data_IF_567976089805
#
_entry.id   IF_567976089805
#
_cell.length_a   1.000
_cell.length_b   1.000
_cell.length_c   1.000
_cell.angle_alpha   90.00
_cell.angle_beta   90.00
_cell.angle_gamma   90.00
#
_symmetry.space_group_name_H-M   'P 1'
#
loop_
_entity.id
_entity.type
_entity.pdbx_description
1 polymer ?
#
# COMPACT_ATOMS: atom_id res chain seq x y z
N UNK A 1 21.75 -13.77 -9.18
CA UNK A 1 21.41 -14.23 -10.34
C UNK A 1 20.33 -15.71 -9.74
N UNK A 2 20.82 -16.45 -8.66
CA UNK A 2 19.98 -17.11 -8.04
C UNK A 2 19.02 -16.47 -7.02
N UNK A 3 18.86 -15.88 -6.50
CA UNK A 3 17.56 -15.01 -5.52
C UNK A 3 17.21 -14.42 -6.73
N UNK A 4 17.64 -13.38 -7.45
CA UNK A 4 16.74 -12.78 -8.62
C UNK A 4 15.84 -13.58 -9.11
N UNK A 5 16.34 -14.56 -9.71
CA UNK A 5 15.37 -15.29 -10.41
C UNK A 5 14.67 -16.26 -9.55
N UNK A 6 14.55 -16.16 -8.13
CA UNK A 6 13.77 -16.89 -7.46
C UNK A 6 12.47 -16.18 -6.97
N UNK A 7 12.86 -14.33 -6.42
CA UNK A 7 12.42 -13.95 -6.38
C UNK A 7 11.12 -13.57 -7.48
N UNK A 8 11.74 -13.65 -8.90
CA UNK A 8 10.81 -13.57 -9.96
C UNK A 8 9.84 -14.44 -10.37
N UNK A 9 10.11 -15.93 -9.96
CA UNK A 9 9.56 -16.78 -9.86
C UNK A 9 7.92 -16.19 -8.75
N UNK A 10 8.58 -16.41 -7.55
CA UNK A 10 7.63 -15.72 -6.92
C UNK A 10 7.06 -15.14 -6.89
N UNK A 11 7.02 -13.72 -7.60
CA UNK A 11 6.54 -12.90 -7.53
C UNK A 11 5.16 -13.24 -8.44
N UNK A 12 5.37 -14.51 -9.35
CA UNK A 12 4.47 -14.41 -9.99
C UNK A 12 3.61 -15.73 -9.54
N UNK A 13 3.77 -16.47 -8.73
CA UNK A 13 3.22 -17.20 -7.69
C UNK A 13 2.16 -16.14 -6.93
N UNK A 14 2.76 -15.04 -6.19
CA UNK A 14 2.13 -14.16 -5.56
C UNK A 14 1.00 -13.96 -6.38
N UNK A 15 1.51 -13.11 -7.80
CA UNK A 15 0.08 -12.65 -8.74
C UNK A 15 -0.71 -13.75 -8.58
N UNK A 16 -0.48 -14.76 -9.31
CA UNK A 16 -1.04 -15.53 -9.34
C UNK A 16 -2.39 -15.77 -8.69
N UNK A 17 -2.09 -16.11 -6.97
CA UNK A 17 -2.48 -16.26 -5.82
C UNK A 17 -3.44 -14.83 -5.10
N UNK A 18 -2.83 -13.58 -5.32
CA UNK A 18 -3.51 -12.50 -5.02
C UNK A 18 -4.37 -11.64 -6.29
N UNK A 19 -3.81 -11.82 -7.38
CA UNK A 19 -4.74 -11.18 -8.56
C UNK A 19 -6.26 -11.45 -8.82
N UNK A 20 -6.66 -13.20 -8.39
CA UNK A 20 -7.70 -13.19 -8.77
C UNK A 20 -8.42 -13.19 -7.49
N UNK A 21 -8.50 -12.61 -6.45
CA UNK A 21 -9.44 -12.11 -5.46
C UNK A 21 -10.94 -12.43 -6.01
N UNK A 22 -11.48 -12.29 -5.36
CA UNK A 22 -13.24 -12.17 -5.23
C UNK A 22 -13.59 -11.35 -5.61
N UNK A 23 -14.85 -11.07 -7.17
CA UNK A 23 -15.46 -10.26 -6.88
C UNK A 23 -16.19 -9.70 -5.99
N UNK A 24 -16.63 -10.21 -4.73
CA UNK A 24 -16.96 -9.68 -3.54
C UNK A 24 -16.11 -8.89 -2.82
N UNK A 25 -16.19 -7.86 -1.89
CA UNK A 25 -15.37 -7.04 -1.22
C UNK A 25 -15.67 -8.02 -0.25
N UNK A 26 -14.10 -8.43 0.31
CA UNK A 26 -14.06 -9.02 1.97
C UNK A 26 -13.78 -8.45 3.17
N UNK A 27 -13.68 -7.58 3.77
CA UNK A 27 -12.91 -7.00 4.67
C UNK A 27 -12.46 -5.31 3.90
N UNK A 28 -11.32 -4.94 3.90
CA UNK A 28 -10.97 -4.37 2.92
C UNK A 28 -10.40 -4.50 1.86
N UNK A 29 -10.35 -5.75 0.99
CA UNK A 29 -9.41 -6.26 0.08
C UNK A 29 -10.54 -6.29 -1.40
N UNK A 30 -10.16 -6.44 -2.25
CA UNK A 30 -10.93 -6.67 -3.47
C UNK A 30 -9.95 -6.80 -4.48
N UNK A 31 -10.63 -7.52 -5.78
CA UNK A 31 -9.97 -7.76 -6.88
C UNK A 31 -9.17 -6.80 -7.38
N UNK A 32 -7.89 -7.29 -7.56
CA UNK A 32 -6.27 -6.52 -7.49
C UNK A 32 -5.98 -5.61 -6.57
N UNK A 33 -6.46 -5.26 -5.90
CA UNK A 33 -5.86 -4.34 -4.20
C UNK A 33 -4.74 -5.12 -3.71
N UNK A 34 -4.66 -6.49 -3.53
CA UNK A 34 -4.23 -6.87 -2.27
C UNK A 34 -2.93 -7.24 -3.19
N UNK A 35 -2.64 -7.68 -4.43
CA UNK A 35 -1.27 -8.07 -5.56
C UNK A 35 -0.52 -6.64 -5.83
N UNK A 36 -1.48 -5.25 -5.67
CA UNK A 36 -0.77 -4.11 -5.86
C UNK A 36 -0.23 -3.45 -4.52
N UNK A 37 -1.31 -3.78 -3.36
CA UNK A 37 -0.72 -2.98 -2.43
C UNK A 37 0.94 -3.86 -1.75
N UNK A 38 0.79 -5.56 -2.00
CA UNK A 38 1.80 -6.18 -1.62
C UNK A 38 3.17 -5.41 -2.72
N UNK A 39 3.26 -5.23 -4.07
CA UNK A 39 4.09 -4.50 -4.92
C UNK A 39 4.65 -3.82 -4.31
N UNK A 40 3.66 -1.94 -3.50
CA UNK A 40 3.76 -0.84 -3.09
C UNK A 40 4.34 -1.04 -1.29
N UNK A 41 4.27 -2.13 -1.19
CA UNK A 41 4.33 -2.62 0.37
C UNK A 41 6.45 -2.62 0.17
N UNK A 42 6.49 -3.64 -0.52
CA UNK A 42 7.93 -4.24 -1.36
C UNK A 42 8.85 -2.93 -1.83
N UNK A 43 8.07 -2.15 -2.61
CA UNK A 43 8.92 -0.38 -2.70
C UNK A 43 9.32 0.17 -1.40
N UNK A 44 8.60 0.21 -0.61
CA UNK A 44 8.58 1.18 0.45
C UNK A 44 9.25 0.73 1.19
N UNK A 45 9.32 -0.61 1.62
CA UNK A 45 10.18 -1.94 2.66
C UNK A 45 11.45 -1.32 2.19
N UNK A 46 11.90 -2.03 0.24
CA UNK A 46 12.91 -1.71 0.31
C UNK A 46 13.61 -0.34 0.39
N UNK A 47 12.87 0.87 0.22
CA UNK A 47 13.28 2.11 0.42
C UNK A 47 14.01 2.44 1.98
N UNK A 48 13.23 2.09 2.82
CA UNK A 48 13.57 2.17 4.27
C UNK A 48 14.67 0.78 4.81
N UNK A 49 14.88 -0.12 3.91
CA UNK A 49 15.61 -1.08 4.68
C UNK A 49 17.20 -0.27 4.44
N UNK A 50 17.39 -0.01 2.86
CA UNK A 50 18.23 0.51 2.37
C UNK A 50 18.97 1.75 3.36
N UNK A 51 17.88 2.53 3.93
CA UNK A 51 18.52 3.53 4.80
C UNK A 51 18.38 3.29 6.13
N UNK A 52 18.09 1.92 6.82
CA UNK A 52 18.60 1.30 7.72
C UNK A 52 19.58 0.82 7.77
N UNK A 53 20.02 0.16 6.74
CA UNK A 53 21.48 -0.87 6.72
C UNK A 53 20.98 -2.18 6.99
N UNK A 54 19.61 -2.56 6.44
CA UNK A 54 18.90 -3.58 6.28
C UNK A 54 19.39 -4.88 5.64
N UNK A 55 19.29 -5.68 5.62
CA UNK A 55 19.59 -7.09 4.64
C UNK A 55 18.33 -6.78 3.70
N UNK A 56 18.39 -5.98 2.35
CA UNK A 56 17.56 -5.97 1.56
C UNK A 56 17.09 -7.13 0.83
N UNK A 57 17.33 -8.52 0.89
CA UNK A 57 17.12 -9.73 0.60
C UNK A 57 16.14 -9.97 1.50
N UNK A 58 16.31 -10.37 2.41
CA UNK A 58 15.28 -10.61 3.52
C UNK A 58 14.12 -9.37 3.45
N UNK A 59 14.23 -8.00 3.43
CA UNK A 59 12.81 -7.40 3.29
C UNK A 59 12.65 -7.58 2.11
N UNK A 60 12.52 -7.52 1.11
CA UNK A 60 12.09 -7.54 -0.60
C UNK A 60 11.56 -9.00 -0.41
N UNK A 61 11.47 -10.26 0.00
CA UNK A 61 11.22 -11.29 -0.06
C UNK A 61 9.85 -10.98 0.91
N UNK A 62 10.54 -11.14 2.09
CA UNK A 62 8.85 -10.54 3.39
C UNK A 62 7.64 -10.06 2.85
N UNK A 63 8.82 -8.46 2.17
CA UNK A 63 7.19 -7.93 1.65
C UNK A 63 6.27 -8.74 0.91
N UNK A 64 7.11 -9.05 -0.09
CA UNK A 64 6.62 -9.90 -0.96
C UNK A 64 5.60 -11.14 -0.94
N UNK A 65 5.97 -11.51 0.19
CA UNK A 65 5.49 -12.75 0.89
C UNK A 65 4.41 -12.53 2.06
N UNK A 66 3.90 -11.56 2.28
CA UNK A 66 3.79 -11.49 3.96
C UNK A 66 2.32 -11.21 3.97
N UNK A 67 1.38 -11.60 2.43
CA UNK A 67 0.10 -11.63 2.41
C UNK A 67 -0.67 -12.61 1.71
N UNK A 68 0.89 -13.63 1.29
CA UNK A 68 0.79 -14.57 0.73
C UNK A 68 -0.46 -15.99 1.08
N UNK A 69 -0.97 -16.03 2.27
CA UNK A 69 -2.16 -16.33 2.89
C UNK A 69 -2.86 -15.90 3.72
N UNK A 70 -3.48 -14.31 2.83
CA UNK A 70 -4.24 -13.28 3.32
C UNK A 70 -5.87 -14.00 3.13
N UNK A 71 -6.05 -15.01 2.17
CA UNK A 71 -7.38 -16.00 2.31
C UNK A 71 -7.32 -16.56 3.73
N UNK A 72 -6.35 -16.80 4.53
CA UNK A 72 -6.04 -17.48 6.16
C UNK A 72 -7.33 -16.35 6.97
N UNK A 73 -7.37 -15.20 6.87
CA UNK A 73 -8.02 -14.44 7.83
C UNK A 73 -7.23 -13.93 8.67
N UNK A 74 -7.38 -14.24 9.98
CA UNK A 74 -6.86 -13.30 11.05
C UNK A 74 -5.50 -14.02 11.26
N UNK A 75 -4.95 -14.97 11.22
CA UNK A 75 -4.06 -15.95 11.09
C UNK A 75 -2.86 -15.67 9.96
N UNK A 76 -3.58 -15.09 9.21
CA UNK A 76 -2.73 -15.08 7.89
C UNK A 76 -0.86 -14.38 7.70
N UNK A 77 -0.75 -14.14 9.20
CA UNK A 77 0.87 -13.81 9.45
C UNK A 77 1.65 -14.92 9.58
N UNK A 78 0.84 -15.74 10.53
CA UNK A 78 1.44 -17.16 10.72
C UNK A 78 1.24 -18.22 9.90
N UNK A 79 0.10 -18.48 9.22
CA UNK A 79 -0.45 -19.51 7.78
C UNK A 79 0.74 -19.16 6.74
N UNK A 80 0.72 -17.14 6.65
CA UNK A 80 1.98 -17.14 5.60
C UNK A 80 3.55 -17.61 5.95
N UNK A 81 3.41 -17.52 6.94
CA UNK A 81 5.11 -17.76 7.47
C UNK A 81 5.31 -19.33 7.23
N UNK A 82 4.20 -20.25 8.02
CA UNK A 82 4.49 -21.61 7.80
C UNK A 82 4.75 -21.39 6.34
N UNK A 83 3.98 -20.95 5.81
CA UNK A 83 3.88 -21.33 3.88
C UNK A 83 5.37 -21.30 3.38
N UNK A 84 5.63 -19.96 3.85
CA UNK A 84 7.34 -19.38 3.38
C UNK A 84 8.14 -20.49 3.84
N UNK A 85 8.27 -21.11 5.13
CA UNK A 85 9.02 -21.69 5.51
C UNK A 85 9.41 -22.68 4.41
N UNK A 86 8.28 -23.48 3.82
CA UNK A 86 8.02 -24.44 2.89
C UNK A 86 8.65 -24.17 0.88
N UNK A 87 8.26 -23.07 0.67
CA UNK A 87 8.21 -22.68 -0.38
C UNK A 87 9.89 -21.82 -0.95
N UNK A 88 10.40 -21.74 0.58
CA UNK A 88 11.25 -20.91 0.42
C UNK A 88 12.69 -22.18 0.06
N UNK A 89 12.64 -23.39 1.39
CA UNK A 89 13.04 -23.99 1.50
C UNK A 89 13.32 -25.27 0.47
N UNK A 90 12.24 -25.37 -0.12
CA UNK A 90 12.42 -26.23 -1.27
C UNK A 90 13.04 -25.48 -2.88
N UNK A 91 12.93 -24.19 -3.07
CA UNK A 91 14.08 -23.64 -3.68
C UNK A 91 15.39 -23.53 -3.56
N UNK A 92 15.79 -24.23 -2.33
CA UNK A 92 17.16 -24.30 -1.87
C UNK A 92 17.82 -23.03 -1.17
N UNK A 93 16.76 -22.36 -0.72
CA UNK A 93 17.46 -20.89 0.05
C UNK A 93 18.20 -21.36 1.60
N UNK A 94 19.46 -20.91 2.14
CA UNK A 94 19.62 -21.24 3.09
C UNK A 94 18.24 -20.81 4.26
N UNK A 95 18.95 -21.90 5.14
CA UNK A 95 18.02 -21.73 6.69
C UNK A 95 17.85 -20.38 7.42
N UNK A 96 19.01 -19.97 7.13
CA UNK A 96 19.02 -19.26 8.18
C UNK A 96 18.12 -17.40 7.71
N UNK A 97 18.25 -17.42 6.54
CA UNK A 97 17.81 -16.58 5.11
C UNK A 97 16.03 -17.00 5.18
N UNK A 98 15.85 -18.82 5.49
CA UNK A 98 14.49 -18.72 5.59
C UNK A 98 13.89 -18.06 6.66
N UNK A 99 14.57 -18.68 7.93
CA UNK A 99 13.72 -17.91 9.29
C UNK A 99 13.88 -16.57 9.02
N UNK A 100 14.89 -15.64 8.61
CA UNK A 100 14.65 -14.55 8.79
C UNK A 100 13.55 -13.69 8.26
N UNK A 101 13.63 -14.56 6.87
CA UNK A 101 12.07 -13.70 5.89
C UNK A 101 10.43 -14.67 6.61
N UNK A 102 10.69 -15.70 7.14
CA UNK A 102 9.51 -16.34 7.81
C UNK A 102 9.13 -15.31 9.14
N UNK A 103 9.85 -15.44 10.10
CA UNK A 103 10.03 -14.33 11.04
C UNK A 103 9.56 -12.89 11.22
N UNK A 104 10.28 -12.14 9.96
CA UNK A 104 9.47 -11.21 9.31
C UNK A 104 8.24 -11.25 9.39
N UNK A 105 7.69 -11.99 8.19
CA UNK A 105 6.35 -12.48 7.69
C UNK A 105 5.28 -12.45 9.41
N UNK A 106 5.42 -13.10 9.76
CA UNK A 106 5.01 -13.78 11.47
C UNK A 106 4.67 -12.74 12.12
N UNK A 107 5.48 -11.41 12.53
CA UNK A 107 5.38 -10.32 13.02
C UNK A 107 4.72 -9.16 12.27
N UNK A 108 4.47 -9.43 11.06
CA UNK A 108 4.55 -8.11 10.46
C UNK A 108 3.20 -7.31 10.73
N UNK A 109 1.69 -8.06 11.02
CA UNK A 109 0.00 -8.22 11.54
C UNK A 109 0.48 -7.69 12.81
N UNK A 110 0.97 -6.65 13.54
CA UNK A 110 1.17 -6.55 14.98
C UNK A 110 1.68 -6.80 15.92
N UNK A 111 2.61 -7.55 15.75
CA UNK A 111 3.32 -8.21 16.78
C UNK A 111 5.50 -8.01 16.58
N UNK A 112 4.79 -6.87 15.80
CA UNK A 112 6.08 -6.15 15.99
C UNK A 112 6.36 -5.48 17.14
N UNK A 113 8.14 -5.20 17.46
CA UNK A 113 8.37 -4.61 18.71
C UNK A 113 10.06 -4.09 18.12
N UNK A 114 10.17 -2.85 19.02
CA UNK A 114 11.60 -2.70 18.69
C UNK A 114 12.87 -3.30 18.70
N UNK A 115 12.39 -4.37 19.70
CA UNK A 115 13.23 -5.46 19.76
C UNK A 115 13.59 -6.66 18.70
N UNK A 116 12.74 -6.45 17.63
CA UNK A 116 12.96 -7.31 16.79
C UNK A 116 13.87 -6.61 15.33
N UNK A 117 14.72 -7.98 14.96
CA UNK A 117 15.46 -7.55 13.55
C UNK A 117 14.96 -6.32 12.27
N UNK A 118 15.83 -5.26 12.55
CA UNK A 118 15.08 -4.50 11.24
C UNK A 118 14.79 -4.62 10.32
N UNK A 119 14.52 -5.81 9.45
CA UNK A 119 13.91 -6.24 8.60
C UNK A 119 12.94 -6.61 8.80
N UNK A 120 12.30 -7.05 10.48
CA UNK A 120 10.91 -6.87 10.15
C UNK A 120 10.19 -5.48 10.63
N UNK A 121 11.02 -5.18 11.00
CA UNK A 121 10.72 -3.76 11.47
C UNK A 121 10.11 -2.65 9.65
N UNK A 122 10.99 -3.24 9.18
CA UNK A 122 10.88 -2.45 7.82
C UNK A 122 9.39 -2.68 7.22
N UNK A 123 9.79 -3.69 6.92
CA UNK A 123 8.16 -4.89 6.66
C UNK A 123 6.66 -4.32 7.36
N UNK A 124 6.85 -4.44 8.61
CA UNK A 124 5.57 -4.37 9.14
C UNK A 124 5.77 -2.78 9.32
N UNK A 125 6.19 -1.66 9.50
CA UNK A 125 6.07 0.13 9.21
C UNK A 125 5.11 0.27 7.52
N UNK A 126 5.59 -0.57 6.56
CA UNK A 126 5.30 -0.18 5.33
C UNK A 126 4.38 -0.56 4.63
N UNK A 127 3.96 -1.88 5.75
CA UNK A 127 2.31 -2.44 5.02
C UNK A 127 1.95 -1.49 5.77
N UNK A 128 2.25 -1.25 7.21
CA UNK A 128 1.04 0.15 8.08
C UNK A 128 1.07 1.27 7.48
N UNK A 129 1.74 1.61 6.98
CA UNK A 129 2.13 2.89 6.18
C UNK A 129 1.48 3.17 4.73
N UNK A 130 1.57 2.48 3.59
CA UNK A 130 0.32 1.83 2.59
C UNK A 130 -0.55 1.78 2.75
N UNK A 131 -1.19 1.21 3.79
CA UNK A 131 -3.00 1.05 3.89
C UNK A 131 -3.62 2.12 4.61
N UNK A 132 -2.07 3.39 5.04
CA UNK A 132 -3.29 3.92 6.27
C UNK A 132 -2.90 5.26 5.97
N UNK A 133 -1.76 5.71 5.12
CA UNK A 133 -1.42 7.44 4.85
C UNK A 133 -1.24 7.57 3.79
N UNK A 134 -0.91 8.62 3.44
CA UNK A 134 -1.01 9.50 1.97
C UNK A 134 -2.14 9.41 1.24
N UNK A 135 -1.53 9.76 0.11
CA UNK A 135 -2.69 10.11 -1.42
C UNK A 135 -3.00 8.32 -1.56
N UNK A 136 -1.79 7.45 -1.21
CA UNK A 136 -2.62 6.15 -1.55
C UNK A 136 -3.59 5.52 -0.12
N UNK A 137 -3.49 6.22 0.88
CA UNK A 137 -4.26 5.66 1.92
C UNK A 137 -5.59 6.65 1.67
N UNK A 138 -5.21 7.56 1.35
CA UNK A 138 -6.73 8.49 0.55
C UNK A 138 -7.62 8.04 -0.45
N UNK A 139 -6.53 7.49 -1.77
CA UNK A 139 -7.16 6.55 -2.78
C UNK A 139 -8.19 5.51 -2.66
N UNK A 140 -7.42 4.58 -1.45
CA UNK A 140 -8.01 3.56 -0.44
C UNK A 140 -9.62 3.70 0.10
N UNK A 141 -9.51 4.64 0.59
CA UNK A 141 -10.58 5.39 1.21
C UNK A 141 -11.79 5.47 0.49
N UNK A 142 -11.29 6.39 -0.47
CA UNK A 142 -12.44 6.90 -1.57
C UNK A 142 -13.12 5.17 -1.99
N UNK A 143 -11.98 4.87 -2.32
CA UNK A 143 -12.78 3.50 -3.39
C UNK A 143 -13.02 2.55 -2.41
N UNK A 144 -13.05 2.00 -1.40
CA UNK A 144 -14.22 1.36 -0.27
C UNK A 144 -14.91 1.90 0.31
N UNK A 145 -14.93 2.79 0.18
CA UNK A 145 -16.61 3.84 0.34
C UNK A 145 -17.53 3.75 -0.61
N UNK A 146 -16.68 4.14 -1.66
CA UNK A 146 -17.46 4.08 -3.48
C UNK A 146 -18.27 2.51 -3.72
N UNK A 147 -17.39 1.73 -3.03
CA UNK A 147 -17.70 0.49 -3.70
C UNK A 147 -18.65 -0.48 -1.90
N UNK A 148 -18.82 0.70 -1.40
CA UNK A 148 -20.41 0.38 -0.65
C UNK A 148 -21.65 1.05 -1.15
N UNK A 149 -21.44 1.72 -1.92
CA UNK A 149 -22.44 2.71 -2.83
C UNK A 149 -22.78 3.74 -1.69
N UNK A 150 -21.25 4.14 -0.93
CA UNK A 150 -21.80 4.89 -0.67
C UNK A 150 -21.42 6.46 -1.75
N UNK A 151 -21.90 8.23 -1.53
CA UNK A 151 -21.39 8.80 -2.61
C UNK A 151 -20.24 9.49 -2.52
N UNK A 152 -19.49 10.42 -3.15
CA UNK A 152 -18.37 11.11 -2.78
C UNK A 152 -18.39 12.46 -1.99
N UNK A 153 -19.61 12.75 -1.54
CA UNK A 153 -19.60 14.17 -0.75
C UNK A 153 -19.83 13.88 0.60
N UNK A 154 -20.59 12.26 0.82
CA UNK A 154 -20.56 11.77 2.40
C UNK A 154 -19.16 11.27 2.22
N UNK A 155 -18.31 10.89 1.43
CA UNK A 155 -16.90 10.18 1.74
C UNK A 155 -15.85 11.36 2.28
N UNK A 156 -16.55 12.63 1.41
CA UNK A 156 -15.42 13.56 2.03
C UNK A 156 -15.84 13.68 3.73
N UNK A 157 -16.64 14.53 3.43
CA UNK A 157 -17.39 14.50 5.02
C UNK A 157 -16.97 13.61 5.85
N UNK A 158 -16.75 12.55 5.92
CA UNK A 158 -16.65 11.45 6.58
C UNK A 158 -14.79 11.43 7.09
N UNK A 159 -13.90 12.65 6.13
CA UNK A 159 -12.61 12.39 6.22
C UNK A 159 -12.68 13.26 7.67
N UNK A 160 -13.32 14.17 8.11
CA UNK A 160 -12.66 14.39 9.49
C UNK A 160 -13.10 13.47 10.18
N UNK A 161 -13.43 12.42 10.18
CA UNK A 161 -13.28 11.52 11.59
C UNK A 161 -12.43 10.40 11.38
N UNK A 162 -12.17 10.34 9.79
CA UNK A 162 -11.09 8.86 9.60
C UNK A 162 -9.80 9.39 9.69
N UNK A 163 -9.39 10.84 9.73
CA UNK A 163 -7.99 11.36 9.60
C UNK A 163 -7.29 11.49 11.24
N UNK A 164 -7.65 11.85 12.30
CA UNK A 164 -7.34 11.56 13.40
C UNK A 164 -7.28 9.96 13.87
N UNK A 165 -8.06 8.98 13.24
CA UNK A 165 -8.13 7.97 13.65
C UNK A 165 -6.61 7.40 12.75
N UNK A 166 -6.31 7.72 11.71
CA UNK A 166 -5.36 7.56 11.29
C UNK A 166 -3.69 7.94 11.57
N UNK A 167 -4.21 9.06 11.90
CA UNK A 167 -2.72 9.78 13.09
C UNK A 167 -2.24 8.71 14.21
N UNK A 168 -3.17 8.67 14.84
CA UNK A 168 -2.95 7.33 16.19
C UNK A 168 -2.45 6.18 15.62
N UNK A 169 -2.43 6.08 14.19
CA UNK A 169 -1.76 4.83 13.95
C UNK A 169 -0.09 5.05 14.08
N UNK A 170 0.53 5.99 13.65
CA UNK A 170 1.51 6.49 13.79
C UNK A 170 2.64 5.55 14.99
N UNK A 171 2.00 5.73 16.26
CA UNK A 171 2.00 5.27 17.49
C UNK A 171 2.35 3.72 17.13
N UNK A 172 1.76 2.75 16.58
CA UNK A 172 2.22 1.83 16.02
C UNK A 172 3.39 1.50 14.96
N UNK A 173 4.26 2.28 14.77
CA UNK A 173 5.52 2.15 13.70
C UNK A 173 6.47 2.06 15.08
N UNK A 174 7.45 1.00 14.60
CA UNK A 174 8.37 1.01 15.35
C UNK A 174 9.68 1.59 14.63
N UNK A 175 9.91 2.23 13.55
CA UNK A 175 11.09 2.69 12.96
C UNK A 175 10.82 4.54 13.25
N UNK A 176 11.80 4.81 13.44
CA UNK A 176 11.85 6.51 13.57
C UNK A 176 11.70 6.69 11.96
N UNK A 177 12.27 5.94 11.06
CA UNK A 177 12.73 6.44 9.83
C UNK A 177 10.61 5.90 9.47
N UNK A 178 9.72 4.98 9.49
CA UNK A 178 8.82 4.66 9.11
C UNK A 178 8.42 5.94 9.49
N UNK A 179 8.14 6.25 11.09
CA UNK A 179 7.25 7.49 12.04
C UNK A 179 7.44 8.86 10.95
N UNK A 180 8.91 9.07 10.48
CA UNK A 180 8.65 10.36 9.57
C UNK A 180 8.06 10.26 8.29
N UNK A 181 8.14 9.28 7.43
CA UNK A 181 7.78 9.02 6.68
C UNK A 181 6.39 8.91 6.87
N UNK A 182 5.72 8.41 7.42
CA UNK A 182 4.11 8.32 7.78
C UNK A 182 3.47 10.20 7.96
N UNK A 183 4.34 10.52 9.10
CA UNK A 183 3.90 12.04 9.44
C UNK A 183 4.01 12.64 8.52
N UNK A 184 5.24 12.49 7.39
CA UNK A 184 5.27 13.25 5.93
C UNK A 184 3.71 13.01 4.99
N UNK A 185 3.38 11.84 4.85
CA UNK A 185 2.46 11.41 3.88
C UNK A 185 0.99 11.83 4.70
N UNK A 186 1.25 11.75 6.40
CA UNK A 186 0.06 12.33 6.94
C UNK A 186 -0.54 13.76 6.63
N UNK A 187 0.69 14.58 6.32
CA UNK A 187 0.66 15.98 6.30
C UNK A 187 0.11 16.44 4.54
N UNK A 188 0.41 15.54 4.39
CA UNK A 188 -0.11 15.88 2.62
C UNK A 188 -1.44 14.99 2.54
N UNK A 189 -1.53 14.22 3.25
CA UNK A 189 -3.16 13.45 2.73
C UNK A 189 -3.98 14.85 3.65
N UNK A 190 -3.93 15.35 4.86
CA UNK A 190 -4.91 16.38 5.55
C UNK A 190 -4.69 17.31 4.64
N UNK A 191 -3.62 17.74 3.84
CA UNK A 191 -3.81 19.11 2.84
C UNK A 191 -4.73 18.45 2.00
N UNK A 192 -4.91 17.53 1.39
CA UNK A 192 -5.41 16.84 0.49
C UNK A 192 -6.86 16.89 0.80
N UNK A 193 -7.60 16.65 1.94
CA UNK A 193 -8.46 16.08 2.32
C UNK A 193 -9.11 17.64 2.87
N UNK A 194 -8.38 18.88 3.47
CA UNK A 194 -9.10 20.25 3.23
C UNK A 194 -9.41 20.80 2.23
N UNK A 195 -8.54 20.38 0.90
CA UNK A 195 -8.87 21.26 -0.14
C UNK A 195 -10.10 20.33 -1.27
N UNK A 196 -10.00 19.07 -0.65
CA UNK A 196 -11.18 18.55 -1.37
C UNK A 196 -12.43 18.87 -0.51
N UNK A 197 -12.36 18.96 1.17
CA UNK A 197 -13.95 19.73 1.36
C UNK A 197 -13.79 21.20 1.07
N UNK A 198 -13.07 21.83 1.23
CA UNK A 198 -13.38 23.20 0.20
C UNK A 198 -13.42 23.54 -0.99
N UNK A 199 -13.26 22.60 -1.75
CA UNK A 199 -13.48 22.44 -3.13
C UNK A 199 -14.93 22.24 -3.53
N UNK A 200 -15.49 21.25 -2.73
CA UNK A 200 -17.22 20.77 -2.68
C UNK A 200 -18.02 22.07 -1.76
N UNK A 201 -17.69 22.53 -1.04
CA UNK A 201 -18.43 23.73 -0.58
C UNK A 201 -18.35 24.85 -1.14
N UNK A 202 -17.78 24.77 -2.12
CA UNK A 202 -17.24 26.31 -3.16
C UNK A 202 -18.10 25.82 -4.82
N UNK A 203 -18.15 24.48 -4.97
CA UNK A 203 -19.02 23.59 -6.40
C UNK A 203 -17.93 23.58 -6.93
N UNK A 204 -16.85 23.85 -7.16
CA UNK A 204 -16.08 23.64 -8.19
C UNK A 204 -15.32 22.33 -8.53
N UNK A 205 -15.84 21.61 -9.90
CA UNK A 205 -15.70 20.29 -10.17
C UNK A 205 -14.39 19.95 -10.76
N UNK A 206 -14.62 21.06 -11.84
CA UNK A 206 -13.96 20.90 -13.11
C UNK A 206 -12.23 20.84 -13.10
N UNK A 207 -11.60 22.04 -12.38
CA UNK A 207 -10.13 22.24 -11.95
C UNK A 207 -9.88 22.28 -10.80
N UNK A 208 -10.40 21.23 -9.77
CA UNK A 208 -9.50 21.42 -8.58
C UNK A 208 -9.71 20.01 -8.38
N UNK A 209 -8.86 18.93 -6.84
CA UNK A 209 -8.41 18.09 -6.26
C UNK A 209 -9.98 17.48 -6.29
N UNK A 210 -10.84 17.73 -6.39
CA UNK A 210 -12.23 17.31 -6.34
C UNK A 210 -12.49 16.65 -7.65
N UNK A 211 -11.97 16.91 -8.59
CA UNK A 211 -11.82 16.17 -9.83
C UNK A 211 -11.07 14.71 -9.78
N UNK A 212 -9.91 14.42 -8.80
CA UNK A 212 -9.15 13.29 -8.78
C UNK A 212 -10.18 12.30 -8.31
N UNK A 213 -10.70 12.92 -6.87
CA UNK A 213 -11.47 12.45 -5.91
C UNK A 213 -12.71 11.33 -6.43
N UNK A 214 -13.40 12.54 -7.26
CA UNK A 214 -14.24 11.96 -8.34
C UNK A 214 -13.73 10.57 -9.51
N UNK A 215 -12.88 11.20 -9.79
CA UNK A 215 -11.96 10.20 -11.02
C UNK A 215 -12.10 8.75 -10.10
N UNK A 216 -11.63 8.44 -9.09
CA UNK A 216 -11.29 7.24 -7.86
C UNK A 216 -12.48 7.18 -7.63
N UNK A 217 -13.28 7.61 -7.19
CA UNK A 217 -14.85 7.11 -7.00
C UNK A 217 -14.94 6.39 -8.54
N UNK A 218 -15.65 7.06 -9.85
CA UNK A 218 -16.25 7.05 -10.23
C UNK A 218 -15.44 5.59 -11.14
N UNK A 219 -14.07 5.09 -11.02
CA UNK A 219 -13.51 3.76 -11.71
C UNK A 219 -13.23 2.97 -10.03
N UNK A 220 -14.02 2.98 -8.77
CA UNK A 220 -13.39 2.02 -7.84
C UNK A 220 -13.95 0.76 -8.05
N UNK A 221 -14.72 0.30 -9.02
CA UNK A 221 -15.13 -0.71 -9.51
C UNK A 221 -13.63 -1.78 -10.40
N UNK A 222 -12.58 -1.14 -10.81
CA UNK A 222 -11.60 -1.40 -11.10
C UNK A 222 -10.84 -1.79 -10.14
N UNK A 223 -10.53 -0.72 -9.20
CA UNK A 223 -9.80 -1.00 -7.88
C UNK A 223 -8.13 -1.19 -8.07
N UNK A 224 -7.66 -0.43 -8.72
CA UNK A 224 -6.18 -0.77 -8.98
C UNK A 224 -5.01 0.54 -9.43
N UNK A 225 -4.97 1.11 -8.34
CA UNK A 225 -4.26 2.52 -8.13
C UNK A 225 -3.23 2.10 -9.45
N UNK A 226 -2.79 1.66 -9.52
CA UNK A 226 -1.24 1.71 -10.57
C UNK A 226 -2.28 1.67 -12.12
N UNK A 227 -3.10 1.37 -12.79
CA UNK A 227 -3.69 1.07 -13.70
C UNK A 227 -4.76 2.77 -14.08
N UNK A 228 -5.29 2.94 -12.97
CA UNK A 228 -6.07 4.33 -12.97
C UNK A 228 -4.75 5.53 -13.35
N UNK A 229 -3.76 5.40 -12.69
CA UNK A 229 -2.70 6.01 -12.85
C UNK A 229 -1.72 6.13 -14.60
N UNK A 230 -1.79 4.89 -14.79
CA UNK A 230 -1.46 5.06 -16.17
C UNK A 230 -2.84 5.00 -17.14
N UNK A 231 -3.69 5.07 -17.16
CA UNK A 231 -4.97 6.07 -17.83
C UNK A 231 -5.00 7.25 -18.01
N UNK A 232 -4.93 7.90 -16.71
CA UNK A 232 -4.05 9.06 -16.66
C UNK A 232 -3.36 9.59 -17.61
N UNK A 233 -2.42 9.35 -17.48
CA UNK A 233 -1.17 10.01 -18.10
C UNK A 233 -1.44 9.75 -20.04
N UNK A 234 -2.37 9.40 -20.11
CA UNK A 234 -2.51 8.95 -21.63
C UNK A 234 -1.35 8.02 -22.20
N UNK A 235 -1.44 7.28 -23.44
CA UNK A 235 -0.77 6.49 -23.95
C UNK A 235 0.04 7.40 -25.05
N UNK A 236 0.21 8.24 -24.99
CA UNK A 236 0.77 9.47 -25.58
C UNK A 236 2.12 9.93 -24.44
N UNK A 237 3.11 10.29 -25.14
CA UNK A 237 4.15 11.17 -24.54
C UNK A 237 3.84 12.92 -24.20
N UNK A 238 3.45 13.25 -23.14
CA UNK A 238 2.63 14.98 -23.22
C UNK A 238 1.16 15.08 -23.76
N UNK A 239 0.49 13.61 -23.57
CA UNK A 239 -1.07 13.91 -23.56
C UNK A 239 -1.58 13.75 -22.36
N UNK A 240 -2.06 14.41 -21.22
CA UNK A 240 -2.79 13.87 -20.05
C UNK A 240 -4.11 14.15 -19.85
N UNK A 241 -5.26 13.40 -19.84
CA UNK A 241 -6.87 13.32 -19.40
C UNK A 241 -6.84 13.92 -17.81
N UNK A 242 -6.50 15.04 -17.76
CA UNK A 242 -6.63 15.51 -16.08
C UNK A 242 -6.47 16.86 -16.25
N UNK A 243 -6.80 17.23 -15.26
CA UNK A 243 -6.77 19.29 -15.61
C UNK A 243 -4.76 19.82 -14.38
N UNK A 244 -5.05 20.58 -14.76
CA UNK A 244 -3.70 21.48 -14.33
C UNK A 244 -3.69 20.99 -13.25
N UNK A 245 -4.69 21.23 -12.21
CA UNK A 245 -4.57 21.68 -10.71
C UNK A 245 -4.45 19.86 -10.02
N UNK A 246 -4.93 19.03 -10.67
CA UNK A 246 -4.50 18.05 -9.61
C UNK A 246 -2.91 17.34 -10.27
N UNK A 247 -2.13 18.01 -10.89
CA UNK A 247 -1.23 16.99 -11.53
C UNK A 247 -0.03 17.36 -10.25
N UNK A 248 -0.13 17.39 -9.15
CA UNK A 248 0.75 17.76 -8.13
C UNK A 248 0.43 16.90 -6.98
N UNK A 249 -0.37 16.46 -7.06
CA UNK A 249 -1.30 15.04 -6.65
C UNK A 249 -0.95 14.24 -7.11
N UNK A 250 -1.17 13.54 -8.62
CA UNK A 250 -0.88 12.90 -9.09
C UNK A 250 0.59 12.50 -9.13
N UNK A 251 1.91 13.49 -9.02
CA UNK A 251 2.95 13.24 -8.48
C UNK A 251 3.54 12.58 -7.50
N UNK A 252 2.57 13.46 -6.68
CA UNK A 252 2.83 12.56 -5.04
C UNK A 252 2.63 11.30 -4.83
N UNK A 253 1.14 10.73 -5.54
CA UNK A 253 0.49 9.36 -5.50
C UNK A 253 1.47 8.74 -6.67
N UNK A 254 2.03 9.45 -7.72
CA UNK A 254 3.33 8.51 -8.64
C UNK A 254 4.20 7.72 -7.50
N UNK A 255 4.97 9.12 -6.61
CA UNK A 255 5.91 9.00 -5.56
C UNK A 255 5.40 7.99 -4.48
N UNK A 256 4.70 8.14 -3.87
CA UNK A 256 4.10 7.20 -2.86
C UNK A 256 4.30 5.40 -3.31
N UNK A 257 3.25 5.56 -4.27
CA UNK A 257 3.21 3.63 -5.18
C UNK A 257 4.37 3.41 -5.21
N UNK A 258 5.64 3.95 -5.92
CA UNK A 258 7.43 3.62 -5.84
C UNK A 258 8.00 3.69 -5.15
N UNK A 259 7.27 4.18 -3.83
CA UNK A 259 8.04 4.30 -2.64
C UNK A 259 9.18 4.93 -2.02
N UNK A 260 8.86 6.44 -3.03
CA UNK A 260 9.95 7.29 -2.94
C UNK A 260 9.66 8.15 -1.97
N UNK A 261 8.62 8.43 -1.38
CA UNK A 261 8.11 9.31 -0.12
C UNK A 261 6.84 8.68 0.62
#
# INVERSE_FOLDING_TARGET
>A
MMFDAIFADLQEIVRQRLEPWPLQREGFHWAGYTYDHTLRVVNLALHMARQLDADTDVVRFAALLHDIRKDAGRDHAQVGAEEVRHLLTDRGLPDDFVAAVAGAIECHSGSNSPEHPVENLCVGDADLIDANFGLVGTWRFITIRSGRGEDLDGTIHAMAEWLPKKDALTDLLNTSLGRQIAMQRSAVMRRFCQELAVALENGHEDDSPLWLARYIHDHSDTGRLQQQLTALNGGLPGSHRYPASVAPALQILHDEVAGRQ
#
